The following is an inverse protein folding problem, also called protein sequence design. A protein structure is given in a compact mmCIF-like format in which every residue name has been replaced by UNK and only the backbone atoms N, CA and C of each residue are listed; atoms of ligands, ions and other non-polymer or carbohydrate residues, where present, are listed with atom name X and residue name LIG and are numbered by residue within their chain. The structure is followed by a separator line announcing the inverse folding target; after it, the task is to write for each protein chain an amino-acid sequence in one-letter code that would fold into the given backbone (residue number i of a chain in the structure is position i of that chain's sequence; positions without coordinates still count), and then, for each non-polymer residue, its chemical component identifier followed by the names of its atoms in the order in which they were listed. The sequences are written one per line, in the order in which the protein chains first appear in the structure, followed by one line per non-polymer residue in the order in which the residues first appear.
data_IF_808754798419
#
_entry.id   IF_808754798419
#
_cell.length_a   1.000
_cell.length_b   1.000
_cell.length_c   1.000
_cell.angle_alpha   90.00
_cell.angle_beta   90.00
_cell.angle_gamma   90.00
#
_symmetry.space_group_name_H-M   'P 1'
#
loop_
_entity.id
_entity.type
_entity.pdbx_description
1 polymer ?
#
# COMPACT_ATOMS: atom_id res chain seq x y z
N UNK A 1 -18.58 10.31 8.35
CA UNK A 1 -19.01 10.70 7.07
C UNK A 1 -18.58 9.63 5.62
N UNK A 2 -19.49 9.16 4.85
CA UNK A 2 -19.55 8.00 4.69
C UNK A 2 -19.72 8.03 2.55
N UNK A 3 -18.84 8.09 1.84
CA UNK A 3 -18.82 8.41 0.52
C UNK A 3 -18.83 7.29 0.11
N UNK A 4 -19.60 6.66 -1.61
CA UNK A 4 -19.26 5.69 -2.32
C UNK A 4 -18.38 6.26 -3.09
N UNK A 5 -17.20 5.18 -2.99
CA UNK A 5 -16.29 5.70 -3.92
C UNK A 5 -16.08 4.70 -5.49
N UNK A 6 -15.64 5.27 -6.44
CA UNK A 6 -15.97 4.42 -7.80
C UNK A 6 -14.49 4.85 -8.45
N UNK A 7 -13.99 4.15 -9.51
CA UNK A 7 -12.83 4.13 -10.37
C UNK A 7 -13.05 5.11 -10.81
N UNK A 8 -11.58 6.00 -10.81
CA UNK A 8 -11.13 7.10 -11.19
C UNK A 8 -11.28 8.35 -10.76
N UNK A 9 -11.57 8.00 -9.30
CA UNK A 9 -12.03 9.07 -8.15
C UNK A 9 -10.97 8.95 -7.20
N UNK A 10 -9.94 10.31 -6.67
CA UNK A 10 -9.08 10.55 -5.86
C UNK A 10 -9.05 10.83 -4.46
N UNK A 11 -8.86 10.25 -3.86
CA UNK A 11 -8.73 10.17 -2.22
C UNK A 11 -7.72 11.41 -1.81
N UNK A 12 -7.99 12.67 -1.20
CA UNK A 12 -6.80 13.72 -0.73
C UNK A 12 -7.51 13.55 0.75
N UNK A 13 -5.86 13.86 1.38
CA UNK A 13 -6.27 14.02 3.05
C UNK A 13 -5.49 15.59 3.14
N UNK A 14 -5.81 16.41 3.58
CA UNK A 14 -4.96 17.74 4.38
C UNK A 14 -4.48 17.28 5.53
N UNK A 15 -5.31 17.58 6.74
CA UNK A 15 -4.96 17.71 8.10
C UNK A 15 -5.75 16.61 8.86
N UNK A 16 -6.51 15.64 8.25
CA UNK A 16 -7.25 14.71 8.74
C UNK A 16 -6.70 13.05 8.41
N UNK A 17 -7.23 12.34 8.35
CA UNK A 17 -7.13 11.06 8.29
C UNK A 17 -8.32 10.74 7.19
N UNK A 18 -7.81 9.37 6.44
CA UNK A 18 -9.36 9.10 6.01
C UNK A 18 -8.95 7.22 6.22
N UNK A 19 -10.19 6.41 6.41
CA UNK A 19 -9.83 4.78 5.88
C UNK A 19 -11.13 4.86 5.12
N UNK A 20 -10.43 4.10 3.74
CA UNK A 20 -11.64 3.64 2.95
C UNK A 20 -11.98 2.01 2.81
N UNK A 21 -13.01 1.68 3.07
CA UNK A 21 -12.81 0.19 2.88
C UNK A 21 -13.71 -0.07 1.41
N UNK A 22 -12.93 -1.40 1.00
CA UNK A 22 -13.26 -1.64 -0.39
C UNK A 22 -15.06 -3.02 -0.28
N UNK A 23 -15.52 -3.52 -1.06
CA UNK A 23 -16.54 -4.31 -0.93
C UNK A 23 -16.34 -5.67 -1.21
N UNK A 24 -14.79 -5.90 -0.99
CA UNK A 24 -13.77 -6.58 -0.80
C UNK A 24 -12.90 -6.99 0.59
N UNK A 25 -13.65 -6.56 1.71
CA UNK A 25 -13.00 -5.84 2.96
C UNK A 25 -11.77 -5.62 2.92
N UNK A 26 -11.00 -5.14 1.65
CA UNK A 26 -9.76 -4.08 1.91
C UNK A 26 -10.07 -2.84 2.28
N UNK A 27 -8.77 -2.41 3.13
CA UNK A 27 -9.05 -1.22 3.92
C UNK A 27 -7.29 -0.58 3.32
N UNK A 28 -7.68 0.98 2.96
CA UNK A 28 -6.61 1.66 2.98
C UNK A 28 -6.66 2.32 4.07
N UNK A 29 -5.80 3.02 4.74
CA UNK A 29 -6.03 4.28 5.81
C UNK A 29 -4.68 5.03 5.32
N UNK A 30 -5.17 6.12 4.99
CA UNK A 30 -3.94 7.36 5.03
C UNK A 30 -4.00 8.50 6.09
N UNK A 31 -2.77 8.19 5.88
CA UNK A 31 -2.10 9.54 7.21
C UNK A 31 -2.77 11.12 6.68
N UNK A 32 -2.24 12.13 6.97
CA UNK A 32 -2.34 13.22 6.64
C UNK A 32 -1.24 13.39 5.27
N UNK A 33 -2.13 14.78 4.46
CA UNK A 33 -0.77 14.77 3.41
C UNK A 33 -0.59 13.89 2.41
N UNK A 34 -1.81 13.27 2.00
CA UNK A 34 -1.51 11.52 1.05
C UNK A 34 -2.56 11.69 -0.05
N UNK A 35 -2.53 11.01 -1.05
CA UNK A 35 -2.96 10.84 -2.45
C UNK A 35 -2.76 10.10 -2.78
N UNK A 36 -4.35 9.42 -2.84
CA UNK A 36 -4.83 8.23 -3.79
C UNK A 36 -5.49 7.85 -4.79
N UNK A 37 -5.00 7.77 -6.09
CA UNK A 37 -6.13 7.51 -6.86
C UNK A 37 -6.84 6.17 -6.64
N UNK A 38 -7.93 5.97 -7.11
CA UNK A 38 -8.50 4.40 -7.39
C UNK A 38 -8.40 4.36 -8.91
N UNK A 39 -7.79 3.63 -9.42
CA UNK A 39 -7.67 3.76 -11.06
C UNK A 39 -8.35 3.08 -11.62
N UNK A 40 -8.93 2.28 -11.19
CA UNK A 40 -9.68 0.96 -11.10
C UNK A 40 -10.40 0.27 -9.93
N UNK A 41 -11.36 -0.06 -10.03
CA UNK A 41 -11.85 -0.98 -8.85
C UNK A 41 -13.45 -1.86 -9.61
N UNK A 42 -13.32 -3.09 -9.75
CA UNK A 42 -14.54 -3.81 -9.69
C UNK A 42 -14.16 -5.06 -9.16
N UNK A 43 -15.57 -4.84 -8.37
CA UNK A 43 -16.34 -6.06 -8.01
C UNK A 43 -17.04 -6.80 -8.87
N UNK A 44 -16.78 -8.28 -8.82
CA UNK A 44 -17.20 -9.44 -9.86
C UNK A 44 -17.53 -10.29 -8.51
N UNK A 45 -18.43 -11.26 -8.52
CA UNK A 45 -18.62 -12.40 -7.53
C UNK A 45 -17.35 -13.56 -8.46
N UNK A 46 -17.45 -13.07 -9.22
CA UNK A 46 -15.93 -14.09 -9.77
C UNK A 46 -14.73 -13.56 -9.54
N UNK A 47 -13.80 -14.04 -8.79
CA UNK A 47 -12.60 -13.59 -9.01
C UNK A 47 -11.55 -12.95 -9.53
N UNK A 48 -11.87 -13.63 -10.57
CA UNK A 48 -10.66 -13.70 -11.66
C UNK A 48 -11.25 -12.11 -12.81
N UNK A 49 -12.36 -11.72 -12.26
CA UNK A 49 -13.25 -10.64 -13.05
C UNK A 49 -12.89 -9.54 -12.25
N UNK A 50 -12.68 -9.98 -10.91
CA UNK A 50 -12.72 -8.69 -10.29
C UNK A 50 -11.39 -8.06 -10.31
N UNK A 51 -10.98 -6.88 -9.94
CA UNK A 51 -9.66 -5.95 -10.41
C UNK A 51 -9.66 -4.64 -9.15
N UNK A 52 -8.32 -4.83 -8.86
CA UNK A 52 -8.47 -3.55 -7.94
C UNK A 52 -6.81 -2.78 -8.60
N UNK A 53 -6.79 -1.68 -8.80
CA UNK A 53 -5.66 -1.10 -9.40
C UNK A 53 -5.89 0.37 -8.84
N UNK A 54 -4.57 0.52 -8.03
CA UNK A 54 -4.37 1.79 -7.07
C UNK A 54 -3.15 2.66 -7.74
N UNK A 55 -3.15 4.33 -7.47
CA UNK A 55 -1.87 4.60 -7.78
C UNK A 55 -1.60 5.30 -6.28
N UNK A 56 -0.57 5.38 -5.66
CA UNK A 56 -0.24 6.22 -4.47
C UNK A 56 0.78 6.98 -4.70
N UNK A 57 0.82 8.70 -4.87
CA UNK A 57 1.27 9.44 -5.16
C UNK A 57 1.92 10.71 -4.31
N UNK A 58 1.42 10.11 -2.72
CA UNK A 58 1.87 11.06 -1.98
C UNK A 58 1.41 10.59 -0.20
N UNK A 59 2.54 10.80 1.07
CA UNK A 59 1.99 10.06 1.82
C UNK A 59 2.55 9.11 2.76
N UNK A 60 2.01 8.77 3.28
CA UNK A 60 2.00 7.32 3.88
C UNK A 60 0.16 6.61 4.33
N UNK A 61 0.49 5.21 3.85
CA UNK A 61 -0.81 4.25 3.78
C UNK A 61 -0.34 3.41 4.47
N UNK A 62 -1.42 2.83 4.92
CA UNK A 62 -1.51 1.22 5.17
C UNK A 62 -2.64 0.64 4.54
N UNK A 63 -2.14 -0.17 3.63
CA UNK A 63 -3.06 -1.19 3.12
C UNK A 63 -3.25 -2.60 3.58
N UNK A 64 -4.42 -2.99 3.60
CA UNK A 64 -4.99 -4.02 4.67
C UNK A 64 -5.77 -4.95 3.15
N UNK A 65 -4.94 -6.07 2.84
CA UNK A 65 -5.69 -6.86 1.91
C UNK A 65 -6.71 -7.67 2.90
N UNK A 66 -8.52 -7.44 1.94
CA UNK A 66 -9.32 -8.26 2.79
C UNK A 66 -9.70 -9.26 2.34
N UNK A 67 -10.50 -10.13 1.98
CA UNK A 67 -10.63 -11.61 1.75
C UNK A 67 -10.17 -11.85 0.70
N UNK A 68 -9.29 -12.79 0.66
CA UNK A 68 -8.54 -13.43 -0.57
C UNK A 68 -9.09 -13.72 -1.44
N UNK A 69 -9.90 -14.39 -1.75
CA UNK A 69 -10.85 -15.38 -2.58
C UNK A 69 -11.77 -14.24 -3.65
N UNK A 70 -11.84 -13.06 -2.97
CA UNK A 70 -12.60 -11.93 -3.51
C UNK A 70 -12.00 -11.50 -4.86
N UNK A 71 -11.10 -11.19 -5.17
CA UNK A 71 -10.24 -10.77 -5.83
C UNK A 71 -8.91 -11.85 -6.49
N UNK A 72 -8.77 -12.34 -7.32
CA UNK A 72 -8.06 -12.84 -7.80
C UNK A 72 -6.19 -12.06 -7.63
N UNK A 73 -5.13 -12.95 -7.02
CA UNK A 73 -3.76 -11.99 -6.71
C UNK A 73 -3.15 -11.14 -7.64
N UNK A 74 -3.03 -11.86 -8.85
CA UNK A 74 -2.30 -10.98 -10.15
C UNK A 74 -3.67 -9.98 -10.70
N UNK A 75 -4.55 -9.56 -10.10
CA UNK A 75 -5.58 -8.60 -10.55
C UNK A 75 -5.25 -7.19 -9.08
N UNK A 76 -4.28 -7.37 -8.04
CA UNK A 76 -4.46 -6.37 -7.18
C UNK A 76 -3.05 -5.81 -7.51
N UNK A 77 -2.99 -4.77 -7.80
CA UNK A 77 -2.11 -3.90 -7.78
C UNK A 77 -2.06 -2.13 -7.77
N UNK A 78 -0.81 -1.58 -6.97
CA UNK A 78 -0.34 -0.53 -6.46
C UNK A 78 1.00 -0.06 -7.10
N UNK A 79 0.67 1.54 -7.32
CA UNK A 79 1.58 1.94 -8.17
C UNK A 79 1.89 3.33 -7.72
N UNK A 80 3.55 3.50 -7.21
CA UNK A 80 3.81 4.28 -7.06
C UNK A 80 4.67 5.09 -7.95
N UNK A 81 5.09 6.82 -7.79
CA UNK A 81 6.06 7.22 -9.07
C UNK A 81 6.86 6.42 -9.80
N UNK A 82 7.78 6.05 -8.15
CA UNK A 82 8.94 5.13 -8.75
C UNK A 82 9.13 3.46 -9.10
N UNK A 83 7.67 2.84 -8.51
CA UNK A 83 7.49 1.43 -8.82
C UNK A 83 6.25 1.12 -9.23
N UNK A 84 6.07 0.04 -9.65
CA UNK A 84 4.87 -1.43 -9.55
C UNK A 84 4.88 -2.30 -8.47
N UNK A 85 3.89 -2.34 -7.38
CA UNK A 85 3.82 -2.93 -6.75
C UNK A 85 2.41 -4.22 -6.85
N UNK A 86 3.04 -5.66 -7.02
CA UNK A 86 1.84 -6.38 -7.09
C UNK A 86 2.12 -7.08 -5.31
N UNK A 87 0.54 -6.97 -5.27
CA UNK A 87 -0.01 -7.62 -4.10
C UNK A 87 0.02 -8.71 -4.11
N UNK A 88 0.08 -9.91 -3.04
CA UNK A 88 -0.20 -11.42 -2.72
C UNK A 88 -0.81 -11.43 -1.38
N UNK A 89 -1.86 -10.51 -0.92
CA UNK A 89 -2.83 -10.74 -0.31
C UNK A 89 -1.88 -10.63 1.24
N UNK A 90 -1.59 -9.20 1.48
CA UNK A 90 -0.78 -8.41 2.78
C UNK A 90 -1.24 -7.56 3.09
N UNK A 91 -0.86 -7.29 4.59
CA UNK A 91 -0.79 -5.98 5.10
C UNK A 91 0.79 -5.28 5.32
N UNK A 92 0.78 -4.10 4.65
CA UNK A 92 2.13 -3.69 4.37
C UNK A 92 1.51 -1.84 4.82
N UNK A 93 2.35 -1.23 4.75
CA UNK A 93 2.32 0.20 4.66
C UNK A 93 3.60 1.09 3.03
N UNK A 94 3.32 1.89 2.96
CA UNK A 94 3.60 2.21 1.26
C UNK A 94 3.81 4.11 2.42
N UNK A 95 5.25 4.84 1.73
CA UNK A 95 5.13 5.70 2.08
C UNK A 95 5.90 6.29 0.77
N UNK A 96 5.28 7.68 0.34
CA UNK A 96 5.95 8.08 -1.02
C UNK A 96 6.20 9.60 -0.51
N UNK A 97 7.34 10.20 -0.78
CA UNK A 97 7.74 11.48 -0.41
C UNK A 97 7.40 12.60 -1.80
N UNK A 98 7.84 13.70 -1.39
CA UNK A 98 7.38 14.90 -2.06
C UNK A 98 8.77 14.45 -3.76
N UNK A 99 9.84 13.81 -3.27
CA UNK A 99 10.59 13.29 -4.66
C UNK A 99 10.21 12.17 -5.59
N UNK A 100 8.90 11.44 -5.19
CA UNK A 100 8.47 10.28 -5.76
C UNK A 100 8.72 9.23 -5.01
N UNK A 101 10.05 9.02 -4.21
CA UNK A 101 10.86 8.17 -3.37
C UNK A 101 9.71 7.54 -2.65
N UNK A 102 10.27 5.99 -3.01
CA UNK A 102 9.26 4.96 -2.24
C UNK A 102 9.74 4.44 -0.83
N UNK A 103 9.30 3.99 -0.01
CA UNK A 103 9.26 2.92 0.96
C UNK A 103 8.48 2.17 1.34
N UNK A 104 8.48 0.55 0.80
CA UNK A 104 7.38 -0.32 1.13
C UNK A 104 7.86 -1.25 2.61
N UNK A 105 7.14 -2.03 3.21
CA UNK A 105 7.47 -2.29 4.43
C UNK A 105 6.12 -3.48 4.35
N UNK A 106 6.52 -4.90 4.60
CA UNK A 106 5.55 -5.75 4.73
C UNK A 106 5.53 -6.14 6.12
N UNK A 107 4.09 -5.99 6.58
CA UNK A 107 3.79 -5.91 8.06
C UNK A 107 3.48 -7.41 8.46
N UNK A 108 3.70 -7.96 9.81
CA UNK A 108 2.88 -9.43 10.18
C UNK A 108 1.55 -9.58 10.21
N UNK A 109 1.23 -10.98 10.20
CA UNK A 109 -0.28 -10.94 10.51
C UNK A 109 -0.54 -11.06 11.67
N UNK A 110 -1.70 -11.25 12.67
CA UNK A 110 -2.26 -11.71 13.40
C UNK A 110 -1.67 -12.59 14.60
N UNK A 111 -0.55 -13.42 14.06
CA UNK A 111 0.38 -14.57 14.19
C UNK A 111 2.27 -14.25 14.78
N UNK A 112 2.50 -13.18 13.97
CA UNK A 112 3.72 -12.66 13.68
C UNK A 112 4.53 -12.85 12.72
N UNK A 113 4.03 -14.01 12.16
CA UNK A 113 3.97 -14.20 10.92
C UNK A 113 3.44 -13.12 9.68
N UNK A 114 4.66 -13.57 8.27
CA UNK A 114 4.32 -12.92 6.98
C UNK A 114 2.83 -12.77 6.69
N UNK A 115 2.36 -11.48 6.42
CA UNK A 115 0.99 -11.43 6.19
C UNK A 115 0.24 -11.38 4.70
N UNK A 116 1.80 -12.21 3.66
CA UNK A 116 1.41 -12.42 2.47
C UNK A 116 2.92 -12.10 1.91
N UNK A 117 3.00 -12.00 0.44
CA UNK A 117 4.26 -11.70 -0.46
C UNK A 117 4.20 -10.01 -1.33
N UNK A 118 5.05 -9.54 -1.31
CA UNK A 118 5.03 -7.93 -2.46
C UNK A 118 6.06 -8.59 -3.11
N UNK A 119 5.89 -7.82 -4.38
CA UNK A 119 6.46 -7.85 -5.72
C UNK A 119 6.80 -6.14 -5.59
N UNK A 120 7.73 -6.12 -5.81
CA UNK A 120 8.46 -4.11 -5.81
C UNK A 120 8.96 -4.41 -7.40
N UNK A 121 8.73 -3.70 -7.96
CA UNK A 121 9.19 -3.83 -9.67
C UNK A 121 9.53 -2.30 -9.78
N UNK A 122 10.79 -2.12 -10.38
CA UNK A 122 11.24 -1.09 -11.29
C UNK A 122 11.27 -1.52 -13.06
N UNK A 123 12.15 -0.78 -13.60
CA UNK A 123 12.34 -0.78 -14.96
C UNK A 123 13.85 -1.67 -14.55
N UNK A 124 14.41 -1.91 -13.74
CA UNK A 124 15.77 -2.68 -13.66
C UNK A 124 15.60 -3.67 -12.55
N UNK A 125 14.75 -4.12 -12.09
CA UNK A 125 14.00 -5.16 -11.82
C UNK A 125 13.29 -5.47 -10.89
N UNK A 126 13.55 -6.36 -9.98
CA UNK A 126 12.03 -7.14 -9.08
C UNK A 126 12.64 -7.69 -7.60
N UNK A 127 12.07 -6.68 -6.83
CA UNK A 127 12.48 -7.58 -5.14
C UNK A 127 11.07 -8.09 -4.50
N UNK A 128 11.66 -9.09 -3.75
CA UNK A 128 10.54 -9.65 -3.24
C UNK A 128 10.30 -9.44 -1.74
N UNK A 129 9.13 -9.04 -1.22
CA UNK A 129 9.02 -9.37 0.63
C UNK A 129 8.45 -10.33 0.72
N UNK A 130 8.78 -10.78 1.47
CA UNK A 130 7.99 -12.47 2.28
C UNK A 130 8.25 -12.28 3.73
N UNK A 131 9.03 -11.77 4.29
CA UNK A 131 9.22 -11.82 5.94
C UNK A 131 8.30 -10.36 6.63
N UNK A 132 7.86 -11.02 8.19
CA UNK A 132 7.71 -9.76 8.58
C UNK A 132 8.95 -8.48 9.14
N UNK A 133 8.00 -7.16 8.85
CA UNK A 133 9.07 -5.84 8.76
C UNK A 133 10.12 -6.07 7.81
N UNK A 134 10.21 -6.50 6.92
CA UNK A 134 11.40 -6.77 5.49
C UNK A 134 10.69 -5.31 5.05
N UNK A 135 11.52 -4.45 4.22
CA UNK A 135 11.32 -3.26 3.57
C UNK A 135 12.39 -3.44 2.37
N UNK A 136 12.28 -2.21 1.53
CA UNK A 136 12.43 -2.05 0.22
C UNK A 136 11.88 -0.53 -0.13
N UNK A 137 13.32 0.40 -0.26
CA UNK A 137 13.05 1.78 -1.06
C UNK A 137 13.56 1.68 -2.39
N UNK A 138 13.13 2.71 -3.06
CA UNK A 138 13.29 2.60 -4.54
C UNK A 138 13.11 4.35 -4.65
N UNK A 139 14.42 5.00 -4.86
CA UNK A 139 14.51 6.53 -5.17
C UNK A 139 14.48 6.84 -7.09
N UNK A 140 13.76 6.24 -7.48
CA UNK A 140 13.97 6.42 -9.11
C UNK A 140 13.41 4.75 -9.97
N UNK A 141 12.61 4.83 -10.76
CA UNK A 141 12.31 3.72 -11.70
C UNK A 141 13.39 3.21 -12.43
N UNK A 142 13.97 3.78 -12.47
CA UNK A 142 15.36 3.41 -13.49
C UNK A 142 16.04 2.93 -12.76
N UNK A 143 16.10 2.48 -10.92
CA UNK A 143 17.16 1.77 -10.23
C UNK A 143 16.44 0.86 -10.03
N UNK A 144 17.21 -0.59 -10.13
CA UNK A 144 16.23 -1.68 -8.63
C UNK A 144 16.05 -0.99 -7.26
N UNK A 145 14.94 -1.87 -6.86
CA UNK A 145 14.82 -1.60 -5.69
C UNK A 145 15.68 -1.91 -4.35
N UNK A 146 16.22 -0.87 -3.59
CA UNK A 146 16.82 -1.66 -2.70
C UNK A 146 16.95 -3.19 -2.12
N UNK A 147 18.12 -3.57 -2.34
CA UNK A 147 18.16 -5.31 -1.41
C UNK A 147 16.78 -5.09 0.09
N UNK A 148 16.27 -6.33 0.52
CA UNK A 148 15.18 -6.32 1.61
C UNK A 148 15.95 -6.33 2.13
N UNK A 149 15.82 -5.32 3.42
CA UNK A 149 15.99 -5.33 5.08
C UNK A 149 15.02 -5.65 5.96
N UNK A 150 15.24 -6.26 7.05
CA UNK A 150 14.36 -6.08 8.19
C UNK A 150 14.11 -5.00 9.03
N UNK A 151 13.57 -4.52 9.70
CA UNK A 151 13.57 -3.44 9.96
C UNK A 151 13.31 -3.67 11.56
N UNK A 152 13.76 -3.19 12.42
CA UNK A 152 13.30 -2.93 13.94
C UNK A 152 12.13 -2.21 14.76
N UNK A 153 10.82 -3.02 14.12
CA UNK A 153 9.94 -2.05 14.20
C UNK A 153 8.61 -2.95 15.28
N UNK A 154 7.75 -2.29 16.35
CA UNK A 154 6.31 -2.82 16.33
C UNK A 154 5.76 -2.11 15.31
N UNK A 155 4.37 -2.97 15.47
CA UNK A 155 3.01 -3.02 14.68
C UNK A 155 2.38 -1.71 15.98
N UNK A 156 2.57 -0.88 17.07
CA UNK A 156 2.44 -0.30 17.89
C UNK A 156 3.46 0.88 17.44
N UNK A 157 4.45 0.67 17.02
CA UNK A 157 5.22 1.97 16.26
C UNK A 157 4.88 2.38 15.31
N UNK A 158 4.09 1.13 13.95
CA UNK A 158 3.45 1.28 12.95
C UNK A 158 2.33 2.53 12.84
N UNK A 159 1.24 1.34 13.68
CA UNK A 159 0.48 2.12 14.36
C UNK A 159 0.51 3.68 14.47
N UNK A 160 1.34 3.72 15.81
CA UNK A 160 1.38 5.54 16.25
C UNK A 160 2.24 6.00 14.85
N UNK A 161 3.04 5.42 13.96
CA UNK A 161 2.83 6.46 12.91
C UNK A 161 2.17 6.83 12.08
N UNK A 162 0.71 6.38 11.85
CA UNK A 162 -0.20 6.45 11.23
C UNK A 162 -1.58 6.85 12.14
N UNK A 163 -0.72 6.90 13.14
CA UNK A 163 -1.78 7.61 14.32
C UNK A 163 -1.73 8.93 15.17
N UNK A 164 -0.43 9.51 15.22
CA UNK A 164 -0.46 10.24 16.19
C UNK A 164 0.34 11.90 15.89
N UNK A 165 0.90 11.12 14.61
CA UNK A 165 1.62 12.68 14.36
C UNK A 165 1.83 13.49 12.79
N UNK A 166 0.83 14.02 12.19
CA UNK A 166 0.95 15.14 11.47
C UNK A 166 2.19 15.14 10.94
N UNK A 167 2.85 15.13 9.83
CA UNK A 167 4.10 15.58 9.66
C UNK A 167 4.45 17.18 10.19
N UNK A 168 5.12 17.08 10.82
CA UNK A 168 5.03 19.24 11.42
C UNK A 168 5.93 19.83 10.38
N UNK A 169 4.31 20.62 9.90
CA UNK A 169 4.78 21.63 8.91
C UNK A 169 6.33 22.32 9.68
N UNK A 170 6.92 21.83 8.86
CA UNK A 170 8.36 22.94 9.17
C UNK A 170 7.99 24.62 8.11
#
# INVERSE_FOLDING_TARGET
LKFAIQSNDEAITTNGRMAITFLDDSTVKLTEHSQLLIDEYIYDPDPSKAKMALTFGLGTARFITGNLNRIDKQNITLKTPTANIAIRGTDFTATVDELGRSLIILLPDAFGLSSGEILVTTGMGTVTLNKPYQATTVSVFESKPSSPVILDLTLDMIDNMLIVTPPKEE
#
